data_IF_780928344917
#
_entry.id   IF_780928344917
#
_cell.length_a   1.000
_cell.length_b   1.000
_cell.length_c   1.000
_cell.angle_alpha   90.00
_cell.angle_beta   90.00
_cell.angle_gamma   90.00
#
_symmetry.space_group_name_H-M   'P 1'
#
loop_
_entity.id
_entity.type
_entity.pdbx_description
1 polymer ?
#
# COMPACT_ATOMS: atom_id res chain seq x y z
N UNK A 1 -16.91 -23.87 -18.72
CA UNK A 1 -16.70 -22.98 -19.12
C UNK A 1 -16.67 -21.53 -17.99
N UNK A 2 -15.69 -21.42 -17.92
CA UNK A 2 -14.82 -20.32 -16.47
C UNK A 2 -15.96 -19.28 -16.23
N UNK A 3 -16.56 -19.41 -14.79
CA UNK A 3 -17.40 -18.54 -14.42
C UNK A 3 -16.28 -17.58 -13.15
N UNK A 4 -16.77 -16.33 -14.11
CA UNK A 4 -16.64 -14.97 -13.37
C UNK A 4 -15.59 -14.90 -12.11
N UNK A 5 -15.07 -14.66 -11.99
CA UNK A 5 -13.87 -13.70 -11.52
C UNK A 5 -14.27 -12.32 -11.52
N UNK A 6 -15.10 -12.10 -10.33
CA UNK A 6 -15.39 -10.96 -9.76
C UNK A 6 -14.33 -10.14 -8.70
N UNK A 7 -13.20 -9.49 -9.56
CA UNK A 7 -11.81 -9.22 -9.42
C UNK A 7 -11.82 -8.30 -8.58
N UNK A 8 -11.72 -8.53 -7.42
CA UNK A 8 -11.68 -7.11 -6.54
C UNK A 8 -10.36 -6.78 -6.42
N UNK A 9 -9.73 -5.98 -6.98
CA UNK A 9 -8.41 -5.63 -7.19
C UNK A 9 -8.11 -4.48 -6.77
N UNK A 10 -7.02 -4.57 -5.43
CA UNK A 10 -6.98 -3.70 -4.66
C UNK A 10 -5.10 -3.27 -5.04
N UNK A 11 -4.77 -2.13 -4.67
CA UNK A 11 -3.61 -1.70 -4.72
C UNK A 11 -2.40 -1.56 -3.12
N UNK A 12 -1.29 -2.48 -3.55
CA UNK A 12 -0.19 -2.52 -2.40
C UNK A 12 0.26 -1.30 -2.37
N UNK A 13 0.42 -0.41 -1.01
CA UNK A 13 1.44 0.53 -0.70
C UNK A 13 2.84 0.88 -0.94
N UNK A 14 3.32 -0.59 -0.80
CA UNK A 14 4.42 -0.84 -0.88
C UNK A 14 5.01 -0.60 -2.28
N UNK A 15 4.89 -1.52 -3.20
CA UNK A 15 4.90 -1.36 -4.31
C UNK A 15 4.30 -1.21 -5.46
N UNK A 16 3.16 -0.63 -5.38
CA UNK A 16 2.25 0.10 -5.76
C UNK A 16 1.55 -0.93 -7.35
N UNK A 17 1.70 -1.79 -6.94
CA UNK A 17 1.37 -3.11 -8.15
C UNK A 17 -0.22 -3.60 -7.25
N UNK A 18 -1.21 -3.93 -8.39
CA UNK A 18 -2.49 -3.77 -8.73
C UNK A 18 -2.27 -6.04 -7.88
N UNK A 19 -3.51 -5.87 -6.95
CA UNK A 19 -3.20 -6.90 -6.10
C UNK A 19 -4.84 -7.95 -6.03
N UNK A 20 -4.92 -8.75 -6.63
CA UNK A 20 -6.21 -9.33 -5.98
C UNK A 20 -6.65 -9.69 -4.43
N UNK A 21 -7.83 -8.82 -3.99
CA UNK A 21 -8.22 -8.80 -2.68
C UNK A 21 -8.37 -10.18 -2.04
N UNK A 22 -8.82 -10.92 -2.88
CA UNK A 22 -9.39 -12.41 -2.91
C UNK A 22 -8.44 -13.13 -2.19
N UNK A 23 -6.96 -12.73 -2.82
CA UNK A 23 -5.82 -13.66 -2.68
C UNK A 23 -4.71 -12.96 -1.98
N UNK A 24 -4.80 -12.31 -2.42
CA UNK A 24 -3.31 -11.03 -1.73
C UNK A 24 -3.96 -11.23 -0.09
N UNK A 25 -2.38 -11.08 0.85
CA UNK A 25 -2.08 -11.37 1.92
C UNK A 25 -2.51 -9.94 2.54
N UNK A 26 -3.70 -9.88 4.00
CA UNK A 26 -3.76 -9.06 4.89
C UNK A 26 -3.14 -8.72 6.12
N UNK A 27 -3.31 -7.64 6.63
CA UNK A 27 -2.80 -7.19 8.01
C UNK A 27 -4.02 -6.17 8.76
N UNK A 28 -4.30 -6.53 9.81
CA UNK A 28 -4.37 -5.15 10.18
C UNK A 28 -3.77 -4.14 11.02
N UNK A 29 -3.44 -2.87 10.87
CA UNK A 29 -2.40 -2.31 11.56
C UNK A 29 -3.52 -0.67 11.94
N UNK A 30 -3.69 -0.67 13.27
CA UNK A 30 -3.95 0.77 13.59
C UNK A 30 -5.67 0.65 13.45
N UNK A 31 -6.25 -0.14 13.58
CA UNK A 31 -7.46 -0.28 12.83
C UNK A 31 -7.98 -0.12 11.41
N UNK A 32 -7.19 -0.34 10.76
CA UNK A 32 -7.17 -0.21 9.23
C UNK A 32 -6.17 -1.31 8.76
N UNK A 33 -6.84 -2.14 7.99
CA UNK A 33 -7.07 -3.32 7.14
C UNK A 33 -6.17 -2.72 5.55
N UNK A 34 -5.13 -3.32 5.18
CA UNK A 34 -3.91 -3.18 4.32
C UNK A 34 -3.70 -4.48 3.62
N UNK A 35 -3.60 -4.57 2.28
CA UNK A 35 -3.38 -5.69 1.55
C UNK A 35 -2.06 -5.51 0.53
N UNK A 36 -1.33 -6.68 0.69
CA UNK A 36 -0.29 -6.68 0.38
C UNK A 36 0.02 -8.12 -0.92
N UNK A 37 0.55 -7.72 -2.10
CA UNK A 37 1.36 -8.77 -2.91
C UNK A 37 1.47 -10.32 -2.62
N UNK A 38 2.35 -10.00 -1.12
CA UNK A 38 3.37 -10.97 -1.20
C UNK A 38 3.82 -10.86 0.74
N UNK A 39 4.28 -11.78 1.33
CA UNK A 39 4.81 -11.74 2.60
C UNK A 39 5.78 -10.62 2.57
N UNK A 40 6.80 -10.45 1.50
CA UNK A 40 7.94 -9.47 1.25
C UNK A 40 7.30 -8.42 1.85
N UNK A 41 6.20 -8.18 0.83
CA UNK A 41 5.57 -6.50 1.22
C UNK A 41 4.89 -6.34 2.59
N UNK A 42 4.04 -7.71 3.25
CA UNK A 42 3.51 -7.48 4.57
C UNK A 42 4.96 -7.21 5.70
N UNK A 43 6.22 -7.61 5.07
CA UNK A 43 6.93 -7.75 5.85
C UNK A 43 7.59 -6.34 6.18
N UNK A 44 8.06 -5.87 4.49
CA UNK A 44 8.38 -4.71 4.53
C UNK A 44 7.06 -3.72 5.68
N UNK A 45 5.99 -3.42 5.35
CA UNK A 45 5.27 -2.71 5.53
C UNK A 45 5.52 -2.79 7.93
N UNK A 46 6.13 -4.11 8.22
CA UNK A 46 5.67 -4.27 9.27
C UNK A 46 7.47 -3.47 9.93
N UNK A 47 8.37 -3.69 9.17
CA UNK A 47 9.39 -2.95 9.51
C UNK A 47 9.09 -1.30 9.28
N UNK A 48 8.93 -0.60 8.33
CA UNK A 48 8.63 0.76 7.89
C UNK A 48 7.27 1.45 8.46
N UNK A 49 7.97 2.67 9.14
CA UNK A 49 6.95 3.28 10.02
C UNK A 49 6.01 4.08 8.99
N UNK A 50 4.89 4.04 9.36
CA UNK A 50 3.47 4.36 9.00
C UNK A 50 3.17 5.82 7.67
N UNK A 51 4.66 6.23 7.78
CA UNK A 51 4.73 7.46 6.46
C UNK A 51 5.54 6.99 5.53
N UNK A 52 6.22 6.20 5.20
CA UNK A 52 7.03 5.86 3.95
C UNK A 52 6.45 5.72 2.91
N UNK A 53 5.00 4.89 2.76
CA UNK A 53 4.06 4.93 1.61
C UNK A 53 2.92 5.97 1.69
N UNK A 54 3.89 6.95 1.12
CA UNK A 54 2.98 8.06 0.78
C UNK A 54 2.77 7.99 -0.45
N UNK A 55 1.66 7.36 -1.64
CA UNK A 55 1.59 7.56 -2.93
C UNK A 55 1.32 9.42 -2.95
N UNK A 56 1.62 10.19 -3.76
CA UNK A 56 1.87 11.20 -4.23
C UNK A 56 0.31 12.08 -4.33
N UNK A 57 0.69 13.12 -3.16
CA UNK A 57 0.30 15.15 -3.57
C UNK A 57 0.49 15.37 -1.89
N UNK A 58 1.41 16.06 -2.24
CA UNK A 58 2.24 17.34 -2.73
C UNK A 58 3.45 17.49 -2.30
N UNK A 59 4.52 18.00 -3.70
CA UNK A 59 5.56 18.07 -3.61
C UNK A 59 5.80 19.55 -2.57
N UNK A 60 6.91 19.63 -2.91
CA UNK A 60 7.63 20.94 -1.96
C UNK A 60 7.52 22.02 -1.99
N UNK A 61 7.13 22.56 -0.68
CA UNK A 61 6.85 24.51 -0.50
C UNK A 61 8.78 24.27 -0.17
N UNK A 62 9.25 24.66 -1.27
CA UNK A 62 10.83 25.06 -1.01
C UNK A 62 11.31 25.89 0.30
N UNK A 63 12.20 25.62 0.76
CA UNK A 63 13.32 26.60 0.94
C UNK A 63 13.39 27.95 0.36
N UNK A 64 13.53 28.64 1.89
CA UNK A 64 14.59 29.63 2.01
C UNK A 64 14.73 29.99 3.33
N UNK A 65 15.66 30.77 4.39
CA UNK A 65 15.99 31.41 5.06
C UNK A 65 14.81 33.12 4.70
N UNK A 66 14.65 33.32 5.88
CA UNK A 66 14.46 35.25 6.15
C UNK A 66 14.73 35.42 7.46
N UNK A 67 16.16 36.18 7.55
CA UNK A 67 16.35 36.65 8.26
C UNK A 67 15.80 37.32 10.00
#
# INVERSE_FOLDING_TARGET
MTMNESNSVTKDPICGMTVDEATALHTERDGKTYYFCSDNCRQKFLSTPAGAYAEDKSGPCCKNSAV
#
